data_IF_171498292476
#
_entry.id   IF_171498292476
#
_cell.length_a   1.000
_cell.length_b   1.000
_cell.length_c   1.000
_cell.angle_alpha   90.00
_cell.angle_beta   90.00
_cell.angle_gamma   90.00
#
_symmetry.space_group_name_H-M   'P 1'
#
loop_
_entity.id
_entity.type
_entity.pdbx_description
1 polymer ?
#
# COMPACT_ATOMS: atom_id res chain seq x y z
N UNK A 1 -4.43 19.46 -13.91
CA UNK A 1 -3.71 20.80 -14.62
C UNK A 1 -2.57 21.42 -14.38
N UNK A 2 -1.77 21.71 -13.12
CA UNK A 2 -0.65 22.77 -12.91
C UNK A 2 0.84 21.72 -13.41
N UNK A 3 0.03 19.97 -12.97
CA UNK A 3 1.44 19.12 -13.25
C UNK A 3 1.25 18.98 -14.83
N UNK A 4 0.01 18.80 -15.41
CA UNK A 4 -0.64 18.17 -16.99
C UNK A 4 0.54 19.64 -17.75
N UNK A 5 0.07 20.84 -17.55
CA UNK A 5 1.11 21.83 -18.19
C UNK A 5 1.78 21.57 -17.84
N UNK A 6 2.91 21.62 -16.77
CA UNK A 6 4.19 21.10 -16.73
C UNK A 6 4.82 20.02 -17.74
N UNK A 7 4.43 18.55 -17.50
CA UNK A 7 4.85 17.80 -18.44
C UNK A 7 4.47 18.29 -19.62
N UNK A 8 3.37 19.24 -20.49
CA UNK A 8 3.26 19.53 -21.83
C UNK A 8 4.45 20.76 -22.18
N UNK A 9 5.12 21.10 -20.91
CA UNK A 9 6.49 22.29 -21.45
C UNK A 9 7.64 21.57 -20.88
N UNK A 10 8.03 20.37 -20.92
CA UNK A 10 8.74 19.71 -20.77
C UNK A 10 9.73 19.84 -19.29
N UNK A 11 8.78 20.23 -18.42
CA UNK A 11 9.75 20.73 -16.48
C UNK A 11 9.83 19.21 -16.24
N UNK A 12 11.00 19.17 -16.00
CA UNK A 12 11.53 17.44 -15.45
C UNK A 12 10.92 18.08 -14.00
N UNK A 13 10.06 17.33 -13.84
CA UNK A 13 8.92 16.99 -12.26
C UNK A 13 10.17 16.35 -11.39
N UNK A 14 10.50 15.54 -11.37
CA UNK A 14 11.84 14.76 -10.58
C UNK A 14 12.73 14.81 -11.12
N UNK A 15 13.93 14.92 -10.64
CA UNK A 15 15.11 14.72 -10.54
C UNK A 15 15.38 13.41 -9.64
N UNK A 16 15.49 11.75 -10.59
CA UNK A 16 16.40 10.82 -10.20
C UNK A 16 17.55 10.28 -9.78
N UNK A 17 18.56 11.72 -9.57
CA UNK A 17 19.88 11.92 -9.63
C UNK A 17 20.59 11.00 -10.68
N UNK A 18 21.91 11.79 -11.01
CA UNK A 18 22.90 12.08 -11.71
C UNK A 18 22.89 10.69 -12.53
N UNK A 19 23.39 9.39 -12.00
CA UNK A 19 23.17 8.20 -12.97
C UNK A 19 22.21 7.95 -13.75
N UNK A 20 20.70 8.08 -12.57
CA UNK A 20 19.38 7.92 -13.53
C UNK A 20 19.60 8.52 -14.54
N UNK A 21 20.01 9.95 -14.67
CA UNK A 21 19.24 10.92 -15.35
C UNK A 21 20.38 10.87 -16.79
N UNK A 22 21.45 10.19 -16.37
CA UNK A 22 22.80 9.92 -17.57
C UNK A 22 21.84 9.23 -18.58
N UNK A 23 21.47 8.20 -17.91
CA UNK A 23 20.72 6.85 -18.88
C UNK A 23 19.65 7.31 -19.49
N UNK A 24 18.68 7.96 -18.96
CA UNK A 24 17.22 8.41 -19.59
C UNK A 24 17.69 9.49 -19.90
N UNK A 25 19.06 9.93 -20.13
CA UNK A 25 19.15 10.91 -21.37
C UNK A 25 19.91 10.25 -22.61
N UNK A 26 20.29 9.29 -22.16
CA UNK A 26 20.90 8.15 -23.64
C UNK A 26 19.57 7.59 -24.01
N UNK A 27 18.48 7.29 -23.73
CA UNK A 27 17.47 6.50 -24.14
C UNK A 27 16.25 8.03 -24.83
N UNK A 28 16.16 8.68 -24.05
CA UNK A 28 15.83 10.03 -24.64
C UNK A 28 16.07 10.51 -26.18
N UNK A 29 17.62 10.50 -25.97
CA UNK A 29 17.90 11.12 -27.00
C UNK A 29 17.60 9.49 -28.51
N UNK A 30 17.33 8.48 -28.20
CA UNK A 30 17.46 7.05 -29.12
C UNK A 30 16.03 7.62 -29.78
N UNK A 31 14.80 7.77 -28.57
CA UNK A 31 13.53 7.69 -28.58
C UNK A 31 13.31 9.46 -29.46
N UNK A 32 13.63 10.28 -29.47
CA UNK A 32 13.72 11.84 -30.30
C UNK A 32 13.78 11.92 -31.32
N UNK A 33 14.51 10.65 -31.73
CA UNK A 33 14.46 10.57 -33.20
C UNK A 33 12.98 10.01 -34.37
N UNK A 34 12.87 9.42 -32.89
CA UNK A 34 11.36 8.82 -34.01
C UNK A 34 10.36 9.71 -33.27
N UNK A 35 9.79 10.48 -34.57
CA UNK A 35 8.32 10.99 -34.82
C UNK A 35 7.22 10.25 -34.24
N UNK A 36 7.06 9.13 -34.61
CA UNK A 36 6.18 8.57 -34.20
C UNK A 36 5.27 8.07 -32.57
N UNK A 37 6.57 8.08 -31.98
CA UNK A 37 6.71 7.94 -30.49
C UNK A 37 6.65 9.38 -29.74
N UNK A 38 7.35 10.37 -30.51
CA UNK A 38 7.31 11.06 -29.60
C UNK A 38 6.19 12.57 -29.89
N UNK A 39 5.25 11.74 -31.01
CA UNK A 39 3.82 13.08 -31.64
C UNK A 39 2.62 12.12 -30.26
N UNK A 40 3.17 10.63 -29.80
CA UNK A 40 1.99 10.43 -28.83
C UNK A 40 2.63 10.56 -27.25
N UNK A 41 3.90 10.65 -27.16
CA UNK A 41 4.09 10.45 -25.81
C UNK A 41 5.72 11.40 -25.25
N UNK A 42 5.77 12.20 -24.85
CA UNK A 42 6.96 12.62 -23.71
C UNK A 42 8.44 11.75 -24.19
N UNK A 43 9.49 12.30 -24.93
CA UNK A 43 10.59 11.24 -24.81
C UNK A 43 10.90 10.62 -23.80
N UNK A 44 11.25 11.35 -22.69
CA UNK A 44 11.61 11.58 -21.03
C UNK A 44 10.73 10.25 -20.47
N UNK A 45 9.24 10.32 -20.69
CA UNK A 45 8.35 9.66 -19.86
C UNK A 45 8.60 8.06 -20.18
N UNK A 46 8.50 8.60 -21.96
CA UNK A 46 9.13 6.54 -22.41
C UNK A 46 10.38 6.02 -22.23
N UNK A 47 11.42 7.04 -21.67
CA UNK A 47 12.54 6.76 -21.51
C UNK A 47 12.54 6.11 -19.51
N UNK A 48 12.12 6.95 -19.13
CA UNK A 48 11.44 6.66 -17.75
C UNK A 48 10.90 4.93 -17.53
N UNK A 49 9.57 4.98 -18.44
CA UNK A 49 9.25 3.23 -18.43
C UNK A 49 9.73 2.38 -18.70
N UNK A 50 10.64 2.41 -19.97
CA UNK A 50 11.61 1.34 -19.92
C UNK A 50 12.26 0.82 -18.86
N UNK A 51 13.09 2.20 -18.20
CA UNK A 51 13.60 1.75 -16.95
C UNK A 51 13.06 1.11 -16.16
N UNK A 52 12.21 1.00 -15.75
CA UNK A 52 10.89 0.86 -14.89
C UNK A 52 10.12 -0.64 -15.48
N UNK A 53 11.06 -1.27 -16.58
CA UNK A 53 10.82 -2.19 -16.85
C UNK A 53 9.01 -2.64 -17.34
N UNK A 54 8.45 -1.11 -17.97
CA UNK A 54 7.32 -1.76 -18.26
C UNK A 54 6.95 -2.40 -19.52
N UNK A 55 6.02 -3.46 -19.36
CA UNK A 55 5.52 -4.52 -20.18
C UNK A 55 4.96 -3.88 -21.67
N UNK A 56 4.18 -2.74 -21.26
CA UNK A 56 3.13 -2.25 -22.37
C UNK A 56 3.75 -1.91 -22.75
N UNK A 57 4.89 -0.47 -22.19
CA UNK A 57 5.48 0.41 -23.23
C UNK A 57 6.17 -0.70 -24.03
N UNK A 58 7.14 -1.53 -23.80
CA UNK A 58 8.06 -2.31 -24.23
C UNK A 58 7.76 -3.18 -25.53
N UNK A 59 6.48 -4.06 -25.49
CA UNK A 59 5.53 -4.71 -26.16
C UNK A 59 4.90 -3.57 -27.56
N UNK A 60 4.88 -2.29 -27.18
CA UNK A 60 4.00 -1.08 -28.18
C UNK A 60 5.18 -0.25 -28.55
N UNK A 61 6.74 -0.60 -28.42
CA UNK A 61 7.98 0.06 -29.07
C UNK A 61 8.55 -1.12 -30.24
N UNK A 62 8.08 -2.49 -29.36
CA UNK A 62 8.52 -3.52 -30.12
C UNK A 62 8.00 -3.88 -31.81
N UNK A 63 7.02 -3.23 -31.39
CA UNK A 63 5.45 -3.63 -32.44
C UNK A 63 6.17 -2.61 -33.54
N UNK A 64 7.41 -1.69 -33.24
CA UNK A 64 7.24 -1.12 -34.59
C UNK A 64 8.64 -1.11 -35.16
N UNK A 65 8.85 -1.45 -36.28
CA UNK A 65 9.81 -1.84 -37.40
C UNK A 65 11.52 -1.93 -36.45
N UNK A 66 12.11 -0.93 -37.20
CA UNK A 66 13.53 -1.27 -36.72
C UNK A 66 13.89 -0.21 -35.18
N UNK A 67 13.42 -0.64 -34.47
CA UNK A 67 13.36 0.16 -33.33
C UNK A 67 13.90 -0.95 -31.68
N UNK A 68 14.96 -2.34 -32.20
CA UNK A 68 14.85 -3.10 -31.56
C UNK A 68 16.05 -2.84 -30.74
N UNK A 69 16.95 -1.36 -30.97
CA UNK A 69 18.58 -0.41 -30.76
C UNK A 69 17.49 0.23 -29.48
N UNK A 70 16.73 0.76 -29.04
CA UNK A 70 15.75 1.34 -27.82
C UNK A 70 15.32 0.35 -26.92
N UNK A 71 15.55 -1.02 -27.35
CA UNK A 71 14.93 -2.26 -26.39
C UNK A 71 16.22 -2.68 -25.47
N UNK A 72 17.21 -2.82 -26.55
CA UNK A 72 18.37 -3.34 -26.34
C UNK A 72 19.39 -2.29 -25.13
N UNK A 73 19.27 -0.75 -25.80
CA UNK A 73 19.86 0.01 -24.92
C UNK A 73 18.98 0.13 -23.56
N UNK A 74 17.71 -0.06 -23.28
CA UNK A 74 17.27 0.06 -22.25
C UNK A 74 17.43 -1.12 -21.44
N UNK A 75 17.78 -2.48 -21.29
CA UNK A 75 18.15 -3.01 -21.26
C UNK A 75 19.60 -3.40 -20.60
N UNK A 76 20.68 -2.87 -21.11
CA UNK A 76 21.92 -2.19 -21.01
C UNK A 76 22.21 -1.15 -19.89
N UNK A 77 20.61 -0.11 -19.95
CA UNK A 77 20.74 0.80 -19.07
C UNK A 77 20.59 0.30 -17.74
N UNK A 78 19.27 -0.83 -17.23
CA UNK A 78 18.98 -0.81 -16.53
C UNK A 78 20.02 -1.91 -15.96
N UNK A 79 20.77 -2.94 -16.47
CA UNK A 79 21.99 -3.80 -16.01
C UNK A 79 23.32 -2.85 -15.45
N UNK A 80 23.17 -1.32 -16.26
CA UNK A 80 24.23 -0.78 -15.58
C UNK A 80 24.24 -0.35 -14.43
N UNK A 81 22.46 0.43 -14.25
CA UNK A 81 22.27 1.21 -12.92
C UNK A 81 21.99 -0.26 -11.62
N UNK A 82 21.75 -1.44 -12.15
CA UNK A 82 21.93 -2.56 -11.19
C UNK A 82 23.11 -2.70 -10.59
N UNK A 83 23.97 -2.70 -11.72
CA UNK A 83 25.39 -2.69 -11.10
C UNK A 83 26.10 -1.74 -9.82
N UNK A 84 25.35 -0.30 -10.18
CA UNK A 84 25.65 0.53 -9.60
C UNK A 84 25.07 0.80 -8.25
N UNK A 85 23.73 0.16 -8.37
CA UNK A 85 22.91 0.85 -7.25
C UNK A 85 22.31 -1.03 -6.85
N UNK A 86 22.77 -2.01 -7.11
CA UNK A 86 22.67 -3.55 -6.20
C UNK A 86 21.44 -3.43 -6.37
N UNK A 87 20.14 -3.10 -6.76
CA UNK A 87 19.20 -2.91 -6.94
C UNK A 87 18.49 -3.22 -8.32
N UNK A 88 17.60 -3.49 -8.46
CA UNK A 88 16.57 -3.35 -9.63
C UNK A 88 16.28 -1.70 -9.78
N UNK A 89 16.47 -1.63 -11.41
CA UNK A 89 16.21 0.08 -11.47
C UNK A 89 15.15 0.96 -11.30
N UNK A 90 13.84 -0.29 -11.41
CA UNK A 90 12.55 0.13 -11.30
C UNK A 90 12.77 0.71 -9.43
N UNK A 91 12.90 -0.42 -8.48
CA UNK A 91 12.71 -0.11 -7.64
C UNK A 91 13.47 1.56 -6.96
N UNK A 92 15.01 1.78 -7.35
CA UNK A 92 15.96 2.70 -7.28
C UNK A 92 14.64 3.81 -7.87
N UNK A 93 14.40 3.85 -8.92
CA UNK A 93 13.43 5.07 -9.39
C UNK A 93 12.37 5.09 -8.42
N UNK A 94 11.22 4.14 -7.88
CA UNK A 94 10.53 4.62 -7.14
C UNK A 94 10.58 4.96 -6.14
N UNK A 95 12.00 4.67 -5.56
CA UNK A 95 12.55 5.45 -3.95
C UNK A 95 12.63 6.53 -3.93
N UNK A 96 13.18 6.84 -5.08
CA UNK A 96 13.41 8.22 -5.17
C UNK A 96 12.04 9.62 -5.63
N UNK A 97 11.28 8.80 -6.47
CA UNK A 97 10.12 9.46 -6.55
C UNK A 97 9.02 9.82 -5.07
N UNK A 98 9.04 8.65 -4.55
CA UNK A 98 8.72 9.07 -2.78
C UNK A 98 9.37 9.09 -2.29
N UNK A 99 10.80 9.10 -2.20
CA UNK A 99 11.42 10.34 -1.42
C UNK A 99 11.26 12.11 -1.65
N UNK A 100 10.70 12.43 -3.26
CA UNK A 100 10.58 13.53 -3.04
C UNK A 100 9.00 13.94 -2.95
N UNK A 101 8.02 12.89 -2.85
CA UNK A 101 7.16 13.21 -2.44
C UNK A 101 6.71 12.95 -1.06
N UNK A 102 7.52 12.47 0.23
CA UNK A 102 7.41 12.56 1.26
C UNK A 102 8.10 14.02 1.58
N UNK A 103 9.24 14.69 0.76
CA UNK A 103 9.61 15.55 1.32
C UNK A 103 8.58 16.67 1.01
N UNK A 104 8.01 16.52 -0.08
CA UNK A 104 7.04 17.63 -0.55
C UNK A 104 6.07 17.65 0.66
N UNK A 105 5.47 16.97 1.11
CA UNK A 105 4.43 16.35 2.03
C UNK A 105 4.50 16.91 3.23
N UNK A 106 5.92 16.54 3.43
CA UNK A 106 6.43 17.11 5.04
C UNK A 106 6.28 19.11 4.64
N UNK A 107 6.65 19.40 3.52
CA UNK A 107 6.89 21.05 4.23
C UNK A 107 5.29 21.27 3.76
N UNK A 108 4.48 20.87 3.08
CA UNK A 108 2.85 21.33 2.60
C UNK A 108 2.18 20.64 3.51
N UNK A 109 2.05 19.88 4.36
CA UNK A 109 1.16 19.40 5.30
C UNK A 109 1.37 19.87 6.72
N UNK A 110 1.19 20.96 7.16
CA UNK A 110 1.17 21.16 8.73
C UNK A 110 0.85 19.85 9.41
N UNK A 111 1.56 18.91 10.02
CA UNK A 111 0.73 18.33 10.89
C UNK A 111 0.72 19.33 12.21
N UNK A 112 -0.28 19.28 13.10
CA UNK A 112 -0.83 19.96 13.93
C UNK A 112 0.86 19.15 14.95
N UNK A 113 0.97 20.22 15.75
CA UNK A 113 2.33 20.38 16.54
C UNK A 113 1.75 18.99 18.12
N UNK A 114 0.44 18.78 17.69
CA UNK A 114 -0.86 17.26 19.17
C UNK A 114 -0.50 16.89 18.19
N UNK A 115 -0.22 15.66 18.23
CA UNK A 115 -1.12 14.65 17.44
C UNK A 115 -2.14 14.33 19.05
N UNK A 116 -3.75 14.70 18.62
CA UNK A 116 -4.67 14.21 19.41
C UNK A 116 -4.51 13.39 19.68
N UNK A 117 -4.13 13.10 21.05
CA UNK A 117 -4.51 11.37 21.59
C UNK A 117 -5.77 11.18 21.06
N UNK A 118 -6.83 9.72 20.53
CA UNK A 118 -7.70 9.69 19.74
C UNK A 118 -8.24 9.49 20.86
N UNK A 119 -9.60 8.97 21.20
CA UNK A 119 -10.37 8.63 22.18
C UNK A 119 -9.88 7.21 22.84
N UNK A 120 -9.66 6.50 21.51
CA UNK A 120 -9.04 4.97 21.63
C UNK A 120 -7.52 5.17 22.06
N UNK A 121 -6.34 5.83 21.81
CA UNK A 121 -5.42 5.86 22.21
C UNK A 121 -5.20 6.33 23.73
N UNK A 122 -6.04 6.99 24.36
CA UNK A 122 -5.89 7.43 25.56
C UNK A 122 -6.27 5.95 26.28
N UNK A 123 -7.33 5.72 26.07
CA UNK A 123 -8.17 3.86 26.46
C UNK A 123 -7.41 3.02 26.43
N UNK A 124 -6.28 3.11 25.52
CA UNK A 124 -5.67 1.60 25.56
C UNK A 124 -4.24 1.85 26.33
N UNK A 125 -3.81 3.35 26.40
CA UNK A 125 -2.96 3.83 27.66
C UNK A 125 -3.08 3.59 28.99
N UNK A 126 -4.54 3.64 29.33
CA UNK A 126 -5.11 3.23 30.56
C UNK A 126 -5.15 1.53 30.77
N UNK A 127 -6.04 1.29 29.99
CA UNK A 127 -5.67 -0.43 29.46
C UNK A 127 -4.69 -1.30 29.96
N UNK A 128 -3.63 -0.82 28.96
CA UNK A 128 -2.41 -1.35 28.79
C UNK A 128 -1.17 -0.97 29.55
N UNK A 129 -1.54 -0.30 30.94
CA UNK A 129 -0.80 0.21 31.50
C UNK A 129 -0.24 -0.86 32.50
N UNK A 130 1.05 -1.14 33.06
CA UNK A 130 1.33 -2.32 33.41
C UNK A 130 1.07 -2.17 35.23
N UNK A 131 0.51 -1.25 35.53
CA UNK A 131 -0.26 -0.76 37.07
C UNK A 131 -1.58 -1.10 37.17
N UNK A 132 -1.78 -0.54 36.29
CA UNK A 132 -3.52 -0.11 36.21
C UNK A 132 -4.44 -1.38 35.77
N UNK A 133 -3.23 -1.67 34.75
CA UNK A 133 -4.14 -2.90 33.51
C UNK A 133 -4.23 -4.25 34.27
N UNK A 134 -3.64 -4.74 35.87
CA UNK A 134 -4.07 -5.90 36.76
C UNK A 134 -5.52 -5.50 37.58
N UNK A 135 -5.80 -4.45 37.82
CA UNK A 135 -6.84 -4.30 38.34
C UNK A 135 -7.71 -3.98 37.77
N UNK A 136 -7.77 -3.44 36.42
CA UNK A 136 -8.91 -3.37 35.51
C UNK A 136 -9.03 -4.50 35.52
N UNK A 137 -8.58 -5.40 34.90
CA UNK A 137 -8.56 -7.02 34.07
C UNK A 137 -9.18 -7.49 35.05
N UNK A 138 -8.86 -7.77 36.39
CA UNK A 138 -9.64 -8.15 37.52
C UNK A 138 -11.15 -7.51 37.68
N UNK A 139 -11.14 -6.55 37.73
CA UNK A 139 -12.61 -5.79 37.37
C UNK A 139 -13.62 -6.45 36.60
N UNK A 140 -12.97 -6.30 35.26
CA UNK A 140 -13.74 -6.94 34.19
C UNK A 140 -13.95 -8.32 34.35
N UNK A 141 -13.19 -9.58 34.93
CA UNK A 141 -13.11 -10.36 35.33
C UNK A 141 -14.16 -10.95 36.26
N UNK A 142 -14.12 -9.71 37.18
CA UNK A 142 -15.74 -9.81 38.35
C UNK A 142 -16.59 -9.66 37.73
N UNK A 143 -16.78 -8.48 36.80
CA UNK A 143 -18.32 -8.47 36.23
C UNK A 143 -18.40 -9.75 35.37
N UNK A 144 -17.61 -10.54 34.71
CA UNK A 144 -17.72 -11.09 33.60
C UNK A 144 -18.40 -12.25 34.96
N UNK A 145 -18.50 -12.92 36.05
CA UNK A 145 -18.70 -13.81 37.11
C UNK A 145 -19.89 -13.60 37.27
N UNK A 146 -19.98 -11.69 37.72
CA UNK A 146 -21.58 -11.43 37.97
C UNK A 146 -22.84 -11.77 37.21
N UNK A 147 -21.90 -11.31 35.81
CA UNK A 147 -23.02 -11.83 34.69
C UNK A 147 -23.59 -13.58 34.26
N UNK A 148 -22.38 -14.70 34.86
CA UNK A 148 -22.84 -15.45 34.85
C UNK A 148 -23.32 -16.20 36.10
N UNK A 149 -22.94 -15.53 36.73
CA UNK A 149 -23.98 -15.50 38.10
C UNK A 149 -25.10 -15.52 37.93
N UNK A 150 -25.25 -14.24 37.33
CA UNK A 150 -26.91 -13.42 36.97
C UNK A 150 -27.71 -14.67 36.05
N UNK A 151 -27.08 -15.54 35.15
CA UNK A 151 -27.49 -16.05 33.82
C UNK A 151 -28.30 -17.33 34.53
N UNK A 152 -28.15 -17.78 35.92
CA UNK A 152 -29.11 -18.92 36.70
C UNK A 152 -30.29 -18.87 36.12
N UNK A 153 -31.23 -17.65 36.27
CA UNK A 153 -32.63 -17.36 35.73
C UNK A 153 -32.62 -18.31 34.21
N UNK A 154 -31.72 -17.83 33.13
CA UNK A 154 -31.73 -18.56 31.63
C UNK A 154 -31.61 -19.74 31.86
N UNK A 155 -30.82 -20.09 32.98
CA UNK A 155 -29.99 -21.61 33.01
C UNK A 155 -31.53 -22.40 33.35
N UNK A 156 -32.28 -22.09 33.70
CA UNK A 156 -33.05 -22.53 34.51
C UNK A 156 -34.60 -22.64 34.20
N UNK A 157 -34.77 -21.57 33.14
CA UNK A 157 -35.51 -21.53 31.93
C UNK A 157 -35.44 -22.41 30.29
N UNK A 158 -34.06 -22.78 30.13
CA UNK A 158 -33.35 -23.88 29.53
C UNK A 158 -33.92 -25.51 30.17
N UNK A 159 -33.07 -25.85 31.21
CA UNK A 159 -33.44 -26.50 31.71
C UNK A 159 -35.00 -26.98 31.64
N UNK A 160 -36.15 -26.44 32.27
CA UNK A 160 -37.40 -26.16 31.97
C UNK A 160 -38.14 -26.42 30.62
N UNK A 161 -37.95 -25.73 29.82
CA UNK A 161 -38.18 -26.37 28.62
C UNK A 161 -37.42 -27.35 27.81
N UNK A 162 -36.33 -27.74 28.20
CA UNK A 162 -35.33 -29.42 27.93
C UNK A 162 -35.93 -30.28 28.34
N UNK A 163 -35.99 -30.44 30.17
CA UNK A 163 -36.88 -31.56 30.62
C UNK A 163 -37.83 -31.55 30.53
N UNK A 164 -38.75 -30.46 30.41
CA UNK A 164 -40.81 -30.76 30.02
C UNK A 164 -40.78 -31.12 28.61
N UNK A 165 -41.72 -29.94 27.80
CA UNK A 165 -41.69 -30.08 26.76
C UNK A 165 -41.34 -30.90 25.69
N UNK A 166 -39.77 -30.62 25.80
CA UNK A 166 -38.86 -31.09 24.80
C UNK A 166 -38.81 -32.85 24.98
N UNK A 167 -38.76 -33.14 25.89
CA UNK A 167 -38.02 -34.74 26.33
C UNK A 167 -39.75 -35.40 26.68
N UNK A 168 -40.76 -34.48 26.79
CA UNK A 168 -41.78 -35.34 26.76
C UNK A 168 -42.40 -36.16 25.50
N UNK A 169 -42.11 -34.77 24.45
CA UNK A 169 -42.69 -35.40 23.24
C UNK A 169 -41.13 -36.48 22.50
N UNK A 170 -40.20 -35.98 23.19
CA UNK A 170 -39.04 -37.15 22.63
C UNK A 170 -39.48 -38.79 22.98
N UNK A 171 -39.85 -38.54 24.69
CA UNK A 171 -40.70 -40.14 24.91
C UNK A 171 -41.45 -40.29 24.47
N UNK A 172 -42.85 -39.54 24.11
CA UNK A 172 -43.53 -40.12 23.39
C UNK A 172 -43.55 -40.14 21.90
N UNK A 173 -42.57 -40.40 21.49
CA UNK A 173 -42.20 -41.18 20.22
C UNK A 173 -41.94 -42.19 20.31
N UNK A 174 -41.00 -42.36 21.41
CA UNK A 174 -40.01 -43.36 21.46
C UNK A 174 -40.85 -44.45 22.07
N UNK A 175 -41.89 -44.22 22.45
CA UNK A 175 -42.48 -45.27 23.41
C UNK A 175 -44.15 -45.26 22.01
N UNK A 176 -43.80 -44.94 21.02
CA UNK A 176 -44.87 -45.15 19.93
C UNK A 176 -44.14 -46.19 18.46
#
# INVERSE_FOLDING_TARGET
MAVEAAVARGIKIVDYGREIEEEIAKLEELISKIEALTARYPARWLAVKLLENDSEVKEKIGAIPGRAEILRQAEASMAHLRNIFGDEAETVIADRRYGLISGLAKRVLRKPAVERLTTSDRIDKIVTNRVLGIPIFLGVMWLVFQFVACSGPYSDWLDGVLSGPIARWGVAILNL
#
